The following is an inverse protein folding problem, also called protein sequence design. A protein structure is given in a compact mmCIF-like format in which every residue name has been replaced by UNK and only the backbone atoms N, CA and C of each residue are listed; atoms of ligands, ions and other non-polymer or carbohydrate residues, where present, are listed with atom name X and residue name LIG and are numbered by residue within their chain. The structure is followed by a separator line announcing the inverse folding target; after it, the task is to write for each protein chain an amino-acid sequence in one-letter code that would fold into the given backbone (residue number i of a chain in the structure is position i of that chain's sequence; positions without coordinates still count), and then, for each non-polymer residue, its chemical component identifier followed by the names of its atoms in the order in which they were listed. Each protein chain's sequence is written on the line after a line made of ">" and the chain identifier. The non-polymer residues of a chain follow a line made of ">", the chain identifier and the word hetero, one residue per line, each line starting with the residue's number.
data_IF_807817555596
#
_entry.id   IF_807817555596
#
_cell.length_a   1.000
_cell.length_b   1.000
_cell.length_c   1.000
_cell.angle_alpha   90.00
_cell.angle_beta   90.00
_cell.angle_gamma   90.00
#
_symmetry.space_group_name_H-M   'P 1'
#
loop_
_entity.id
_entity.type
_entity.pdbx_description
1 polymer ?
#
# COMPACT_ATOMS: atom_id res chain seq x y z
N UNK A 1 62.94 0.85 -18.22
CA UNK A 1 61.91 0.56 -18.43
C UNK A 1 60.88 0.17 -17.67
N UNK A 2 59.91 1.75 -17.17
CA UNK A 2 59.09 1.67 -15.93
C UNK A 2 57.82 0.39 -16.32
N UNK A 3 57.48 -0.75 -15.34
CA UNK A 3 56.19 -1.26 -15.44
C UNK A 3 55.27 -0.21 -14.93
N UNK A 4 53.93 -0.34 -15.96
CA UNK A 4 52.51 0.63 -15.64
C UNK A 4 51.73 -0.42 -15.56
N UNK A 5 51.46 -1.13 -13.88
CA UNK A 5 50.59 -2.44 -13.72
C UNK A 5 49.54 -1.38 -13.34
N UNK A 6 48.29 -1.00 -14.27
CA UNK A 6 47.00 -0.62 -14.51
C UNK A 6 46.17 -1.97 -13.44
N UNK A 7 45.92 -1.29 -12.30
CA UNK A 7 45.39 -1.58 -11.10
C UNK A 7 43.86 -1.89 -11.45
N UNK A 8 43.46 -3.08 -12.04
CA UNK A 8 41.52 -3.09 -12.90
C UNK A 8 41.07 -4.01 -11.96
N UNK A 9 40.85 -3.40 -10.92
CA UNK A 9 39.56 -4.24 -10.01
C UNK A 9 38.47 -3.35 -8.60
N UNK A 10 37.97 -2.18 -8.99
CA UNK A 10 37.16 -2.24 -8.06
C UNK A 10 35.40 -1.35 -8.79
N UNK A 11 35.03 -2.17 -10.03
CA UNK A 11 33.43 -1.68 -9.87
C UNK A 11 32.53 -2.58 -9.08
N UNK A 12 32.76 -3.74 -8.84
CA UNK A 12 32.12 -4.52 -8.47
C UNK A 12 31.69 -4.22 -6.99
N UNK A 13 32.18 -4.05 -6.25
CA UNK A 13 32.73 -3.48 -4.54
C UNK A 13 31.34 -2.44 -3.87
N UNK A 14 32.24 -1.41 -4.91
CA UNK A 14 30.86 -0.46 -5.16
C UNK A 14 29.64 -0.55 -5.41
N UNK A 15 28.94 -1.22 -6.56
CA UNK A 15 27.94 -1.18 -6.79
C UNK A 15 27.25 -2.07 -5.81
N UNK A 16 28.13 -3.08 -5.40
CA UNK A 16 27.32 -4.08 -4.16
C UNK A 16 27.08 -3.18 -2.81
N UNK A 17 27.78 -2.33 -2.32
CA UNK A 17 27.69 -1.63 -1.28
C UNK A 17 26.51 -0.55 -1.18
N UNK A 18 25.99 -0.01 -2.60
CA UNK A 18 25.40 0.94 -2.71
C UNK A 18 24.19 0.62 -3.00
N UNK A 19 23.89 -1.26 -3.57
CA UNK A 19 22.94 -2.18 -3.52
C UNK A 19 22.07 -2.11 -1.92
N UNK A 20 23.66 -2.29 -1.17
CA UNK A 20 23.06 -2.75 0.39
C UNK A 20 22.39 -1.54 0.85
N UNK A 21 23.27 -0.01 0.87
CA UNK A 21 22.19 0.88 1.46
C UNK A 21 20.83 0.86 0.67
N UNK A 22 20.80 0.43 -0.63
CA UNK A 22 19.55 1.22 -0.92
C UNK A 22 18.34 -0.18 -0.73
N UNK A 23 18.71 -1.00 -0.32
CA UNK A 23 17.87 -2.29 0.32
C UNK A 23 17.96 -1.63 1.67
N UNK A 24 18.78 -1.29 2.56
CA UNK A 24 18.67 -0.76 3.74
C UNK A 24 17.42 0.30 3.77
N UNK A 25 17.41 1.18 3.34
CA UNK A 25 16.54 2.40 2.83
C UNK A 25 15.24 2.12 2.70
N UNK A 26 15.22 0.94 2.07
CA UNK A 26 13.59 0.09 1.47
C UNK A 26 13.46 -0.34 2.76
N UNK A 27 14.22 -1.13 3.57
CA UNK A 27 13.57 -2.20 4.83
C UNK A 27 13.20 -1.30 5.63
N UNK A 28 14.02 0.41 6.17
CA UNK A 28 13.02 0.97 6.92
C UNK A 28 12.50 1.90 6.48
N UNK A 29 11.84 2.25 5.74
CA UNK A 29 10.59 2.32 5.00
C UNK A 29 9.26 1.64 5.22
N UNK A 30 10.12 0.34 4.86
CA UNK A 30 8.72 -0.14 5.17
C UNK A 30 8.43 -0.46 6.98
N UNK A 31 9.34 -1.01 7.88
CA UNK A 31 9.60 -0.97 9.13
C UNK A 31 8.75 0.34 9.82
N UNK A 32 8.56 1.21 9.39
CA UNK A 32 8.49 3.13 9.76
C UNK A 32 6.59 3.36 8.83
N UNK A 33 6.31 2.05 8.24
CA UNK A 33 5.26 2.36 7.62
C UNK A 33 3.94 2.75 8.55
N UNK A 34 4.12 2.49 9.74
CA UNK A 34 2.79 2.40 10.83
C UNK A 34 3.07 4.22 10.96
N UNK A 35 4.25 4.80 11.31
CA UNK A 35 5.01 6.24 11.79
C UNK A 35 4.39 7.31 10.81
N UNK A 36 3.76 7.12 9.62
CA UNK A 36 3.29 8.28 8.75
C UNK A 36 3.18 7.89 7.82
N UNK A 37 1.52 6.88 7.77
CA UNK A 37 1.31 6.67 6.26
C UNK A 37 -0.03 5.74 7.20
N UNK A 38 0.08 5.18 7.83
CA UNK A 38 -0.95 3.69 8.55
C UNK A 38 -0.85 4.02 10.06
N UNK A 39 -0.62 4.95 10.27
CA UNK A 39 -0.73 5.28 12.05
C UNK A 39 -2.44 5.15 12.37
N UNK A 40 -2.36 3.76 13.39
CA UNK A 40 -3.78 3.48 13.76
C UNK A 40 -5.07 3.06 12.47
N UNK A 41 -4.50 2.06 11.67
CA UNK A 41 -5.81 2.09 10.16
C UNK A 41 -5.77 0.61 10.04
N UNK A 42 -4.51 -0.36 10.32
CA UNK A 42 -5.02 -1.40 10.17
C UNK A 42 -3.87 -2.01 10.49
N UNK A 43 -3.86 -2.71 11.93
CA UNK A 43 -2.98 -3.96 12.64
C UNK A 43 -2.13 -4.77 11.68
N UNK A 44 -3.34 -5.43 10.60
CA UNK A 44 -2.81 -6.20 9.83
C UNK A 44 -1.86 -5.85 8.32
N UNK A 45 -2.02 -4.58 8.21
CA UNK A 45 -1.27 -3.86 7.34
C UNK A 45 0.40 -3.70 7.81
N UNK A 46 0.47 -3.28 9.19
CA UNK A 46 1.47 -2.73 9.85
C UNK A 46 1.99 -4.48 10.07
N UNK A 47 1.52 -5.26 10.28
CA UNK A 47 2.63 -6.79 10.32
C UNK A 47 2.97 -7.26 9.20
N UNK A 48 1.98 -7.09 8.53
CA UNK A 48 2.75 -7.40 6.75
C UNK A 48 3.73 -6.60 6.04
N UNK A 49 3.54 -5.34 6.36
CA UNK A 49 4.88 -4.33 6.29
C UNK A 49 6.05 -4.76 6.49
N UNK A 50 6.15 -4.68 8.24
CA UNK A 50 7.26 -5.14 8.73
C UNK A 50 7.54 -6.31 8.21
N UNK A 51 6.96 -7.66 8.18
CA UNK A 51 7.27 -8.73 7.67
C UNK A 51 8.61 -8.61 6.36
N UNK A 52 7.56 -7.91 5.18
CA UNK A 52 8.53 -7.29 4.18
C UNK A 52 9.62 -6.92 4.37
N UNK A 53 9.96 -5.98 5.50
CA UNK A 53 11.05 -5.29 5.77
C UNK A 53 12.29 -6.13 5.79
N UNK A 54 11.45 -7.57 6.50
CA UNK A 54 12.50 -8.17 7.23
C UNK A 54 13.03 -9.46 6.41
N UNK A 55 12.12 -9.75 5.40
CA UNK A 55 12.25 -10.84 4.39
C UNK A 55 12.82 -10.13 2.60
N UNK A 56 14.57 -10.48 2.94
CA UNK A 56 15.41 -10.00 1.69
C UNK A 56 14.74 -10.41 0.69
N UNK A 57 14.40 -11.62 0.15
CA UNK A 57 13.31 -12.19 -0.49
C UNK A 57 12.15 -10.84 -1.08
N UNK A 58 11.55 -10.60 0.02
CA UNK A 58 10.18 -9.62 -0.96
C UNK A 58 10.43 -8.12 -1.30
N UNK A 59 12.01 -7.68 -0.12
CA UNK A 59 12.63 -6.50 -0.32
C UNK A 59 13.01 -7.24 -2.22
N UNK A 60 13.74 -7.18 -2.60
CA UNK A 60 14.39 -7.79 -3.98
C UNK A 60 13.08 -8.27 -4.87
N UNK A 61 11.88 -8.76 -4.53
CA UNK A 61 10.92 -8.66 -5.63
C UNK A 61 10.35 -6.72 -5.54
N UNK A 62 10.29 -6.68 -4.25
CA UNK A 62 9.81 -5.04 -4.77
C UNK A 62 11.07 -4.30 -5.52
N UNK A 63 12.12 -4.38 -5.16
CA UNK A 63 13.18 -3.78 -5.97
C UNK A 63 12.80 -3.51 -7.60
N UNK A 64 12.43 -4.54 -7.78
CA UNK A 64 11.86 -5.01 -9.41
C UNK A 64 10.63 -3.92 -9.95
N UNK A 65 9.82 -3.33 -8.82
CA UNK A 65 8.95 -2.39 -9.31
C UNK A 65 9.70 -1.01 -9.01
N UNK A 66 9.21 0.02 -10.42
CA UNK A 66 9.84 1.63 -10.46
C UNK A 66 9.89 1.77 -9.10
N UNK A 67 10.87 2.64 -8.88
CA UNK A 67 11.16 3.28 -7.39
C UNK A 67 10.22 4.18 -7.26
N UNK A 68 9.78 4.99 -7.94
CA UNK A 68 8.54 6.39 -7.63
C UNK A 68 7.43 5.34 -7.09
N UNK A 69 7.43 3.88 -6.81
CA UNK A 69 6.11 2.93 -6.98
C UNK A 69 6.52 1.93 -5.70
N UNK A 70 7.46 1.71 -5.30
CA UNK A 70 7.66 1.12 -3.88
C UNK A 70 7.36 1.26 -2.82
N UNK A 71 6.01 2.53 -2.57
CA UNK A 71 5.36 2.68 -1.45
C UNK A 71 5.10 1.43 -0.40
N UNK A 72 4.84 1.53 0.59
CA UNK A 72 4.26 -0.07 1.56
C UNK A 72 3.09 -0.02 0.57
N UNK A 73 2.42 1.17 1.07
CA UNK A 73 0.54 1.41 0.78
C UNK A 73 0.51 1.11 -0.68
N UNK A 74 1.27 1.32 -1.91
CA UNK A 74 1.07 0.38 -3.49
C UNK A 74 1.50 -0.87 -3.51
N UNK A 75 1.97 -1.27 -2.67
CA UNK A 75 2.74 -2.81 -2.73
C UNK A 75 1.08 -3.47 -1.70
N UNK A 76 1.01 -3.17 -0.59
CA UNK A 76 0.10 -3.89 0.31
C UNK A 76 -1.41 -3.50 -0.49
N UNK A 77 -1.84 -1.99 -1.10
CA UNK A 77 -3.11 -2.38 -2.00
C UNK A 77 -2.84 -3.63 -3.15
N UNK A 78 -2.11 -3.52 -4.11
CA UNK A 78 -1.66 -4.57 -4.86
C UNK A 78 -1.53 -5.98 -4.55
N UNK A 79 -1.05 -6.36 -3.62
CA UNK A 79 -1.50 -7.66 -2.69
C UNK A 79 -2.80 -7.64 -2.30
N UNK A 80 -3.58 -6.81 -1.56
CA UNK A 80 -5.15 -7.07 -1.53
C UNK A 80 -5.78 -7.07 -2.39
N UNK A 81 -5.36 -6.20 -3.72
CA UNK A 81 -5.62 -6.56 -4.84
C UNK A 81 -6.17 -8.03 -5.37
N UNK A 82 -5.03 -8.71 -5.82
CA UNK A 82 -4.49 -10.58 -6.50
C UNK A 82 -5.32 -11.10 -4.83
N UNK A 83 -5.78 -10.80 -3.79
CA UNK A 83 -6.38 -11.54 -2.86
C UNK A 83 -7.94 -11.16 -3.00
N UNK A 84 -8.49 -10.28 -3.63
CA UNK A 84 -9.91 -9.69 -3.78
C UNK A 84 -10.09 -10.56 -5.35
N UNK A 85 -9.29 -10.50 -6.24
CA UNK A 85 -9.40 -11.26 -7.48
C UNK A 85 -9.34 -12.80 -7.42
N UNK A 86 -8.98 -13.48 -6.09
CA UNK A 86 -8.99 -14.36 -6.26
C UNK A 86 -7.65 -15.36 -6.70
N UNK A 87 -6.68 -14.24 -6.71
CA UNK A 87 -5.44 -15.11 -7.16
C UNK A 87 -4.39 -15.33 -6.18
N UNK A 88 -4.74 -14.73 -5.19
CA UNK A 88 -3.40 -15.31 -4.02
C UNK A 88 -4.81 -15.78 -2.64
N UNK A 89 -5.66 -16.88 -2.60
CA UNK A 89 -6.42 -17.51 -2.14
C UNK A 89 -5.84 -17.65 -0.62
N UNK A 90 -4.68 -18.17 -0.56
CA UNK A 90 -4.02 -18.39 1.09
C UNK A 90 -3.94 -16.86 1.97
N UNK A 91 -3.48 -15.39 1.05
CA UNK A 91 -3.71 -14.27 1.56
C UNK A 91 -4.94 -13.99 1.50
N UNK A 92 -5.83 -14.40 0.67
CA UNK A 92 -7.35 -13.90 0.79
C UNK A 92 -7.98 -14.21 1.92
N UNK A 93 -7.79 -15.67 2.53
CA UNK A 93 -8.22 -16.76 3.10
C UNK A 93 -7.83 -15.83 5.11
N UNK A 94 -6.00 -15.68 5.25
CA UNK A 94 -5.39 -14.71 6.23
C UNK A 94 -6.19 -13.38 6.57
N UNK A 95 -6.82 -12.80 5.46
CA UNK A 95 -6.85 -11.04 5.30
C UNK A 95 -8.38 -11.33 6.06
N UNK A 96 -9.25 -12.42 5.31
CA UNK A 96 -10.85 -12.44 6.16
C UNK A 96 -10.51 -12.99 7.81
N UNK A 97 -9.11 -13.94 7.89
CA UNK A 97 -9.22 -14.16 8.90
C UNK A 97 -8.85 -12.83 10.31
N UNK A 98 -8.48 -11.46 9.40
CA UNK A 98 -7.77 -10.87 10.45
C UNK A 98 -6.28 -11.34 10.99
N UNK A 99 -5.86 -12.63 10.52
CA UNK A 99 -4.60 -13.46 11.18
C UNK A 99 -3.68 -12.61 10.60
N UNK A 100 -3.06 -12.03 11.09
CA UNK A 100 -1.44 -10.86 10.73
C UNK A 100 -0.50 -11.83 10.41
N UNK A 101 0.13 -12.89 11.59
CA UNK A 101 1.21 -14.06 11.24
C UNK A 101 0.85 -14.36 9.62
N UNK A 102 -0.28 -15.57 9.57
CA UNK A 102 -0.82 -15.60 8.31
C UNK A 102 -0.57 -15.05 7.15
N UNK A 103 -1.05 -13.82 7.56
CA UNK A 103 -1.20 -12.93 6.12
C UNK A 103 0.32 -12.81 5.75
N UNK A 104 1.18 -11.98 6.58
CA UNK A 104 2.69 -12.00 6.43
C UNK A 104 3.23 -12.79 5.83
N UNK A 105 3.32 -14.43 6.24
CA UNK A 105 3.89 -15.08 5.39
C UNK A 105 3.18 -15.39 4.25
N UNK A 106 1.76 -15.21 3.96
CA UNK A 106 1.28 -15.15 2.52
C UNK A 106 1.46 -14.14 1.92
N UNK A 107 1.59 -13.21 2.15
CA UNK A 107 2.40 -12.16 1.57
C UNK A 107 3.70 -12.55 1.15
N UNK A 108 4.37 -12.12 2.11
CA UNK A 108 5.95 -12.67 1.50
C UNK A 108 5.60 -14.02 0.57
N UNK A 109 5.26 -14.82 0.54
CA UNK A 109 5.09 -15.81 -0.49
C UNK A 109 4.46 -15.37 -2.18
N UNK A 110 3.31 -14.57 -1.90
CA UNK A 110 2.88 -14.11 -2.90
C UNK A 110 3.21 -13.40 -3.93
N UNK A 111 4.10 -12.13 -3.26
CA UNK A 111 4.92 -11.47 -3.41
C UNK A 111 6.13 -12.04 -4.46
N UNK A 112 7.05 -13.04 -4.05
CA UNK A 112 7.90 -13.74 -4.35
C UNK A 112 7.19 -14.42 -5.66
N UNK A 113 6.26 -15.17 -5.80
CA UNK A 113 5.66 -16.24 -7.08
C UNK A 113 4.98 -14.73 -7.63
N UNK A 114 4.45 -13.69 -7.30
CA UNK A 114 3.76 -13.37 -8.19
C UNK A 114 4.00 -11.65 -8.93
N UNK A 115 5.83 -11.63 -8.62
CA UNK A 115 6.14 -10.21 -8.54
C UNK A 115 5.76 -9.38 -10.17
N UNK A 116 5.39 -10.00 -11.30
CA UNK A 116 5.22 -9.38 -12.31
C UNK A 116 4.06 -8.70 -11.99
N UNK A 117 2.68 -9.36 -11.69
CA UNK A 117 1.42 -8.95 -11.41
C UNK A 117 1.42 -8.21 -10.02
N UNK A 118 2.28 -7.92 -9.42
CA UNK A 118 2.28 -7.05 -8.30
C UNK A 118 3.07 -5.55 -8.79
N UNK A 119 3.99 -6.05 -9.84
CA UNK A 119 4.53 -4.83 -10.72
C UNK A 119 3.44 -4.13 -11.70
N UNK A 120 2.63 -4.74 -12.04
CA UNK A 120 1.98 -4.93 -13.18
C UNK A 120 0.76 -3.46 -12.21
N UNK A 121 0.03 -3.99 -11.22
CA UNK A 121 -0.41 -3.29 -10.46
C UNK A 121 -0.06 -2.37 -10.13
N UNK A 122 0.79 -2.30 -9.45
CA UNK A 122 1.29 -1.03 -8.91
C UNK A 122 1.74 -0.14 -9.64
N UNK A 123 1.83 -0.48 -10.99
CA UNK A 123 2.38 0.77 -12.04
C UNK A 123 0.79 1.30 -12.72
N UNK A 124 0.01 0.37 -12.44
CA UNK A 124 -1.31 1.08 -13.15
C UNK A 124 -2.01 1.69 -12.07
N UNK A 125 -1.81 1.95 -10.66
CA UNK A 125 -2.85 2.27 -9.89
C UNK A 125 -2.11 3.50 -9.21
N UNK A 126 -2.91 4.37 -9.15
CA UNK A 126 -2.53 5.31 -7.47
C UNK A 126 -3.47 5.40 -6.46
N UNK A 127 -2.81 4.70 -5.32
CA UNK A 127 -3.97 4.80 -3.98
C UNK A 127 -4.17 6.16 -3.83
N UNK A 128 -5.10 6.36 -3.56
CA UNK A 128 -6.28 7.43 -3.29
C UNK A 128 -6.89 7.74 -2.32
N UNK A 129 -6.16 8.27 -1.13
CA UNK A 129 -6.33 8.28 0.31
C UNK A 129 -7.90 8.52 1.21
N UNK A 130 -8.66 7.79 2.01
CA UNK A 130 -9.06 7.49 2.85
C UNK A 130 -10.74 8.30 2.35
N UNK A 131 -10.96 7.81 1.61
CA UNK A 131 -12.46 8.46 1.03
C UNK A 131 -13.71 8.05 1.79
N UNK A 132 -13.67 7.07 2.49
CA UNK A 132 -14.71 6.59 3.97
C UNK A 132 -14.90 7.80 4.73
N UNK A 133 -13.52 8.00 5.28
CA UNK A 133 -13.36 9.07 6.66
C UNK A 133 -13.97 9.99 6.14
N UNK A 134 -14.22 10.97 5.14
CA UNK A 134 -14.74 11.86 4.49
C UNK A 134 -16.46 11.52 4.72
N UNK A 135 -17.38 10.44 3.87
CA UNK A 135 -17.81 10.09 4.12
C UNK A 135 -19.02 10.39 5.07
N UNK A 136 -18.50 10.03 6.24
CA UNK A 136 -18.39 10.11 7.60
C UNK A 136 -19.05 11.61 8.33
N UNK A 137 -18.46 12.69 7.72
CA UNK A 137 -18.59 13.84 7.91
C UNK A 137 -19.62 14.78 7.10
N UNK A 138 -19.82 14.18 5.72
CA UNK A 138 -20.11 14.67 4.89
C UNK A 138 -21.85 14.80 5.26
N UNK A 139 -22.71 13.15 5.45
CA UNK A 139 -23.86 13.32 5.90
C UNK A 139 -24.36 14.33 6.71
N UNK A 140 -23.89 14.70 7.89
CA UNK A 140 -24.58 15.32 9.06
C UNK A 140 -24.21 16.93 7.97
N UNK A 141 -23.21 17.34 6.89
CA UNK A 141 -23.02 18.59 7.21
C UNK A 141 -23.94 19.42 5.62
N UNK A 142 -24.25 17.99 5.04
CA UNK A 142 -25.29 18.29 3.59
C UNK A 142 -26.59 18.26 4.80
N UNK A 143 -27.21 17.50 5.62
CA UNK A 143 -28.28 17.19 6.05
C UNK A 143 -28.72 19.03 6.78
N UNK A 144 -27.66 19.58 7.54
CA UNK A 144 -27.61 21.32 8.08
C UNK A 144 -27.97 21.79 7.13
N UNK A 145 -26.87 21.91 5.85
CA UNK A 145 -27.20 22.80 5.07
C UNK A 145 -28.76 22.79 3.98
N UNK A 146 -29.10 21.44 3.68
CA UNK A 146 -30.43 21.66 3.72
C UNK A 146 -31.27 21.91 4.34
N UNK A 147 -31.00 21.77 5.62
CA UNK A 147 -32.17 22.46 6.54
C UNK A 147 -32.41 23.33 6.66
N UNK A 148 -31.14 24.35 6.57
CA UNK A 148 -30.84 26.04 6.52
C UNK A 148 -31.58 26.62 5.36
N UNK A 149 -31.44 25.85 4.39
CA UNK A 149 -32.09 26.52 2.95
C UNK A 149 -33.83 25.97 2.64
N UNK A 150 -34.91 25.12 3.63
CA UNK A 150 -35.23 24.26 3.47
C UNK A 150 -35.68 23.91 2.73
N UNK A 151 -34.74 22.91 2.01
CA UNK A 151 -34.63 21.59 1.17
C UNK A 151 -35.12 20.55 1.49
N UNK A 152 -36.02 20.20 0.64
CA UNK A 152 -36.20 18.99 1.10
C UNK A 152 -35.95 17.83 -0.10
N UNK A 153 -35.26 17.70 -0.69
CA UNK A 153 -34.09 16.96 -1.69
C UNK A 153 -32.96 18.20 -1.97
N UNK A 154 -31.56 17.19 -2.06
CA UNK A 154 -30.21 17.40 -2.12
C UNK A 154 -29.71 16.75 -4.03
N UNK A 155 -29.70 17.58 -4.78
CA UNK A 155 -28.50 16.56 -5.72
C UNK A 155 -27.15 16.39 -5.29
N UNK A 156 -26.01 15.67 -4.98
CA UNK A 156 -24.90 15.27 -4.93
C UNK A 156 -24.11 15.36 -6.57
N UNK A 157 -22.82 15.93 -6.99
CA UNK A 157 -21.81 15.70 -7.81
C UNK A 157 -20.56 15.57 -7.17
N UNK A 158 -20.02 14.51 -6.97
CA UNK A 158 -18.72 14.52 -7.14
C UNK A 158 -17.65 14.43 -8.12
N UNK A 159 -17.18 15.64 -8.57
CA UNK A 159 -15.99 15.89 -9.52
C UNK A 159 -14.46 14.86 -9.16
N UNK A 160 -14.31 13.48 -10.35
CA UNK A 160 -13.39 12.81 -10.17
C UNK A 160 -13.60 11.94 -8.68
N UNK A 161 -15.03 11.36 -8.97
CA UNK A 161 -15.40 10.68 -7.92
C UNK A 161 -14.73 9.36 -7.94
N UNK A 162 -14.03 8.42 -6.86
CA UNK A 162 -13.19 7.44 -7.20
C UNK A 162 -14.35 6.03 -6.69
N UNK A 163 -14.26 5.52 -5.96
CA UNK A 163 -15.62 4.77 -5.69
C UNK A 163 -16.62 5.22 -5.91
N UNK A 164 -17.13 6.33 -5.73
CA UNK A 164 -18.51 6.77 -5.23
C UNK A 164 -19.17 6.96 -4.21
N UNK A 165 -18.35 6.44 -3.16
CA UNK A 165 -18.63 6.53 -1.72
C UNK A 165 -19.39 7.84 -1.28
N UNK A 166 -18.46 8.96 -1.84
CA UNK A 166 -19.14 10.52 -1.38
C UNK A 166 -20.88 10.65 -1.69
N UNK A 167 -21.20 9.55 -3.01
CA UNK A 167 -22.24 10.02 -3.43
C UNK A 167 -23.17 8.96 -2.70
N UNK A 168 -22.56 8.24 -1.80
CA UNK A 168 -23.90 7.32 -0.88
C UNK A 168 -24.23 7.93 0.16
N UNK A 169 -24.04 8.54 0.96
CA UNK A 169 -23.83 9.29 2.15
C UNK A 169 -24.85 8.93 2.71
N UNK A 170 -26.27 8.92 2.08
CA UNK A 170 -27.52 8.41 2.79
C UNK A 170 -28.02 6.60 3.28
N UNK A 171 -26.62 5.94 2.69
CA UNK A 171 -26.39 4.67 2.91
C UNK A 171 -25.76 4.09 4.11
N UNK A 172 -24.77 4.99 4.58
CA UNK A 172 -23.47 4.71 5.68
C UNK A 172 -23.74 5.44 7.16
N UNK A 173 -24.56 4.33 7.71
CA UNK A 173 -24.17 5.19 9.52
C UNK A 173 -23.07 5.51 9.81
N UNK A 174 -23.31 6.55 11.26
CA UNK A 174 -22.06 7.00 11.79
C UNK A 174 -22.38 6.51 13.23
N UNK A 175 -21.79 5.71 13.51
CA UNK A 175 -21.93 5.55 15.24
C UNK A 175 -20.71 5.88 16.01
N UNK A 176 -20.84 6.82 17.11
CA UNK A 176 -20.20 7.24 17.88
C UNK A 176 -20.19 6.44 19.44
N UNK A 177 -18.77 6.90 20.06
CA UNK A 177 -18.93 6.01 21.26
C UNK A 177 -18.35 6.98 22.36
#
# INVERSE_FOLDING_TARGET
>A
MGQDVRDSATPSRERETAARRRARTLAERYRRFDEVDAAGTSPLYERVAVALSESGEALRAIEAVPARKRHPTLILAALHDLALAGRAPVLAAAYAAADGDAAAAAAIDTLRRMTDSVVAIAVRRQPRGNETGRCAVLYPAIAEAARRVGANAVGLIDVGCSAGLNLNVDRVGITHR
#
